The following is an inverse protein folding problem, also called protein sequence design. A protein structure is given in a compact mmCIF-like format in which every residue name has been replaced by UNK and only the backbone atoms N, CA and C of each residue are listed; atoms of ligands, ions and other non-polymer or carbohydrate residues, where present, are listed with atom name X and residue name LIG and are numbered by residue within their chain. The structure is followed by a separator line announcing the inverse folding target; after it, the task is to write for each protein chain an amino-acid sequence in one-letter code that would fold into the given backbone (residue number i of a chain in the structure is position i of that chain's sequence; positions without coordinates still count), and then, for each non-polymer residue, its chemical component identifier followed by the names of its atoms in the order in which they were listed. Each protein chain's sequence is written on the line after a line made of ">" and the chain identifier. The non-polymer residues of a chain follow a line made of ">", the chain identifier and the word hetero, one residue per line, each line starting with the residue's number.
data_IF_865937178859
#
_entry.id   IF_865937178859
#
_cell.length_a   1.000
_cell.length_b   1.000
_cell.length_c   1.000
_cell.angle_alpha   90.00
_cell.angle_beta   90.00
_cell.angle_gamma   90.00
#
_symmetry.space_group_name_H-M   'P 1'
#
loop_
_entity.id
_entity.type
_entity.pdbx_description
1 polymer ?
#
# COMPACT_ATOMS: atom_id res chain seq x y z
N UNK A 1 3.39 25.94 3.44
CA UNK A 1 2.90 25.13 2.39
C UNK A 1 2.27 23.72 3.15
N UNK A 2 3.24 23.18 4.22
CA UNK A 2 3.20 21.55 4.47
C UNK A 2 1.44 21.89 5.54
N UNK A 3 1.13 22.66 5.69
CA UNK A 3 -0.16 22.89 6.88
C UNK A 3 -1.31 22.97 6.03
N UNK A 4 -1.40 23.43 4.36
CA UNK A 4 -2.52 22.85 3.26
C UNK A 4 -2.45 21.44 3.12
N UNK A 5 -1.92 20.56 3.00
CA UNK A 5 -1.77 19.48 2.45
C UNK A 5 -2.52 18.71 4.10
N UNK A 6 -2.16 19.01 5.13
CA UNK A 6 -2.51 18.18 5.88
C UNK A 6 -3.94 18.38 6.64
N UNK A 7 -4.03 19.70 6.58
CA UNK A 7 -5.23 20.73 6.46
C UNK A 7 -6.57 19.87 5.68
N UNK A 8 -6.01 19.67 4.35
CA UNK A 8 -7.22 18.95 3.29
C UNK A 8 -6.93 17.87 3.26
N UNK A 9 -6.23 16.76 3.75
CA UNK A 9 -6.13 15.43 4.00
C UNK A 9 -7.21 15.08 5.49
N UNK A 10 -7.21 15.82 6.45
CA UNK A 10 -8.18 15.98 7.56
C UNK A 10 -9.41 16.11 7.09
N UNK A 11 -9.56 17.45 6.37
CA UNK A 11 -11.07 17.82 6.15
C UNK A 11 -11.64 16.57 5.20
N UNK A 12 -10.90 16.30 4.80
CA UNK A 12 -11.59 14.95 3.78
C UNK A 12 -11.57 13.38 4.28
N UNK A 13 -11.31 13.27 5.40
CA UNK A 13 -11.28 11.80 6.24
C UNK A 13 -12.58 10.94 6.07
N UNK A 14 -13.31 12.28 6.83
CA UNK A 14 -14.68 11.12 6.73
C UNK A 14 -15.17 10.80 5.15
N UNK A 15 -14.95 11.58 4.21
CA UNK A 15 -16.26 11.11 3.11
C UNK A 15 -15.12 9.67 2.43
N UNK A 16 -13.64 9.64 2.71
CA UNK A 16 -12.68 8.97 2.14
C UNK A 16 -13.12 7.37 2.68
N UNK A 17 -13.91 7.94 3.87
CA UNK A 17 -13.74 6.47 5.15
C UNK A 17 -15.52 5.91 4.31
N UNK A 18 -16.24 6.72 4.34
CA UNK A 18 -17.52 6.16 3.50
C UNK A 18 -17.66 5.55 2.38
N UNK A 19 -16.41 6.14 1.51
CA UNK A 19 -16.49 5.43 0.32
C UNK A 19 -15.35 4.23 0.42
N UNK A 20 -14.50 3.84 1.37
CA UNK A 20 -13.91 2.86 1.49
C UNK A 20 -15.04 2.07 1.86
N UNK A 21 -15.72 2.33 2.92
CA UNK A 21 -16.87 1.50 3.36
C UNK A 21 -17.65 0.46 1.85
N UNK A 22 -18.31 2.15 1.60
CA UNK A 22 -19.39 1.49 0.61
C UNK A 22 -18.15 1.01 -0.46
N UNK A 23 -17.41 0.48 -1.04
CA UNK A 23 -16.72 0.11 -1.59
C UNK A 23 -15.99 -1.73 -1.16
N UNK A 24 -16.02 -1.73 -0.08
CA UNK A 24 -15.84 -2.98 1.47
C UNK A 24 -17.41 -3.49 1.27
N UNK A 25 -18.47 -3.31 0.83
CA UNK A 25 -19.77 -3.87 0.85
C UNK A 25 -19.58 -4.52 -0.83
N UNK A 26 -19.36 -3.82 -1.92
CA UNK A 26 -19.53 -4.56 -2.87
C UNK A 26 -18.26 -5.04 -3.06
N UNK A 27 -17.15 -5.18 -2.82
CA UNK A 27 -15.98 -6.46 -2.43
C UNK A 27 -16.90 -7.48 -2.25
N UNK A 28 -17.32 -7.42 -0.91
CA UNK A 28 -18.53 -8.97 -0.23
C UNK A 28 -19.21 -8.99 -1.06
N UNK A 29 -20.68 -8.35 -1.49
CA UNK A 29 -21.36 -9.01 -2.47
C UNK A 29 -21.12 -9.63 -3.81
N UNK A 30 -19.99 -8.95 -4.58
CA UNK A 30 -19.48 -10.02 -5.62
C UNK A 30 -18.32 -10.80 -5.37
N UNK A 31 -18.14 -11.41 -3.65
CA UNK A 31 -17.28 -12.40 -3.50
C UNK A 31 -15.88 -11.92 -3.84
N UNK A 32 -15.04 -10.70 -4.25
CA UNK A 32 -13.69 -10.51 -4.89
C UNK A 32 -12.93 -10.86 -3.65
N UNK A 33 -11.62 -11.14 -3.77
CA UNK A 33 -11.09 -11.83 -2.28
C UNK A 33 -10.48 -10.01 -1.97
N UNK A 34 -10.47 -9.52 -2.75
CA UNK A 34 -9.79 -7.80 -1.52
C UNK A 34 -10.43 -6.60 -2.70
N UNK A 35 -9.89 -5.09 -2.47
CA UNK A 35 -9.79 -4.34 -2.88
C UNK A 35 -8.70 -3.64 -3.45
N UNK A 36 -8.90 -3.67 -4.83
CA UNK A 36 -7.69 -2.91 -5.74
C UNK A 36 -7.15 -1.64 -4.91
N UNK A 37 -6.43 -1.79 -4.34
CA UNK A 37 -5.86 -0.15 -3.31
C UNK A 37 -5.15 0.73 -4.61
N UNK A 38 -4.35 -0.22 -5.58
CA UNK A 38 -3.34 0.72 -6.45
C UNK A 38 -3.68 -0.02 -7.93
N UNK A 39 -3.54 0.88 -8.38
CA UNK A 39 -3.77 0.00 -10.43
C UNK A 39 -2.06 -0.19 -10.77
N UNK A 40 -1.17 0.90 -10.46
CA UNK A 40 0.25 0.85 -10.41
C UNK A 40 1.09 -0.45 -10.82
N UNK A 41 1.87 -0.30 -9.56
CA UNK A 41 2.40 -1.56 -8.91
C UNK A 41 1.76 -3.02 -8.72
N UNK A 42 1.95 -4.29 -9.69
CA UNK A 42 1.13 -5.48 -9.23
C UNK A 42 0.80 -5.76 -7.66
N UNK A 43 2.34 -5.68 -6.95
CA UNK A 43 2.44 -5.91 -5.69
C UNK A 43 1.68 -4.90 -4.78
N UNK A 44 1.36 -3.85 -4.79
CA UNK A 44 0.66 -3.04 -4.34
C UNK A 44 -0.71 -2.94 -4.48
N UNK A 45 -1.85 -3.53 -5.76
CA UNK A 45 -2.65 -3.53 -5.67
C UNK A 45 -3.46 -4.46 -4.44
N UNK A 46 -3.38 -5.77 -4.29
CA UNK A 46 -3.92 -6.63 -3.59
C UNK A 46 -2.66 -7.34 -2.85
N UNK A 47 -2.49 -7.09 -1.37
CA UNK A 47 -1.45 -6.96 -0.33
C UNK A 47 -1.14 -8.29 -0.09
N UNK A 48 -2.79 -8.71 0.16
CA UNK A 48 -2.85 -10.09 0.49
C UNK A 48 -2.54 -11.37 -0.33
N UNK A 49 -2.67 -11.04 -1.80
CA UNK A 49 -2.78 -12.11 -2.63
C UNK A 49 -0.94 -11.39 -3.53
N UNK A 50 -0.46 -10.28 -3.41
CA UNK A 50 0.58 -9.81 -4.08
C UNK A 50 1.93 -11.04 -3.62
N UNK A 51 2.48 -11.76 -4.93
CA UNK A 51 3.64 -12.24 -4.98
C UNK A 51 4.80 -11.08 -4.23
N UNK A 52 5.10 -11.93 -3.33
CA UNK A 52 6.50 -11.12 -2.28
C UNK A 52 8.01 -11.05 -2.94
N UNK A 53 8.20 -11.74 -4.14
CA UNK A 53 9.32 -11.70 -5.26
C UNK A 53 8.67 -10.28 -5.84
N UNK A 54 7.84 -10.12 -5.94
CA UNK A 54 7.80 -9.33 -7.64
C UNK A 54 8.25 -8.07 -7.19
N UNK A 55 8.26 -7.36 -6.29
CA UNK A 55 9.33 -6.48 -5.79
C UNK A 55 10.92 -5.75 -6.69
N UNK A 56 11.34 -7.51 -7.06
CA UNK A 56 12.57 -7.93 -6.63
C UNK A 56 12.89 -8.38 -8.26
N UNK A 57 12.04 -9.12 -9.39
CA UNK A 57 12.32 -9.31 -10.59
C UNK A 57 12.66 -8.43 -11.29
N UNK A 58 13.00 -6.89 -10.82
CA UNK A 58 13.82 -6.03 -11.62
C UNK A 58 15.52 -6.34 -11.65
N UNK A 59 16.07 -5.70 -12.69
CA UNK A 59 17.87 -5.39 -11.93
C UNK A 59 17.95 -4.93 -10.55
N UNK A 60 18.45 -5.35 -10.14
CA UNK A 60 19.09 -4.72 -8.32
C UNK A 60 19.21 -3.13 -8.76
N UNK A 61 19.65 -2.74 -9.63
CA UNK A 61 19.91 -1.35 -9.88
C UNK A 61 18.86 -0.40 -10.87
N UNK A 62 17.80 -1.49 -10.93
CA UNK A 62 16.50 -0.89 -11.84
C UNK A 62 15.79 0.50 -10.62
N UNK A 63 15.15 1.48 -11.32
CA UNK A 63 14.72 2.24 -10.25
C UNK A 63 13.54 1.76 -10.39
N UNK A 64 12.41 1.84 -9.58
CA UNK A 64 10.65 1.71 -9.66
C UNK A 64 10.41 2.87 -10.18
N UNK A 65 9.55 2.71 -10.85
CA UNK A 65 8.82 3.97 -11.61
C UNK A 65 7.49 4.32 -10.89
N UNK A 66 7.08 3.30 -9.91
CA UNK A 66 5.46 3.09 -9.34
C UNK A 66 5.64 4.04 -8.03
N UNK A 67 4.98 4.72 -8.26
CA UNK A 67 5.18 5.59 -6.82
C UNK A 67 4.15 4.74 -5.56
N UNK A 68 3.58 4.14 -5.59
CA UNK A 68 2.96 3.50 -5.49
C UNK A 68 3.88 2.26 -4.52
N UNK A 69 4.83 2.09 -5.24
CA UNK A 69 6.06 0.94 -4.07
C UNK A 69 6.14 1.80 -2.94
N UNK A 70 6.55 2.63 -2.73
CA UNK A 70 7.12 3.52 -1.80
C UNK A 70 5.88 3.77 -0.76
N UNK A 71 4.74 3.36 -0.87
CA UNK A 71 3.84 3.52 0.17
C UNK A 71 3.60 2.15 0.84
N UNK A 72 3.94 0.76 0.60
CA UNK A 72 3.91 -0.39 1.06
C UNK A 72 5.36 -0.76 1.89
N UNK A 73 5.87 -0.83 3.05
CA UNK A 73 7.14 -1.04 3.52
C UNK A 73 7.09 -2.64 3.52
N UNK A 74 7.95 -2.69 4.06
CA UNK A 74 8.70 -4.60 4.06
C UNK A 74 7.78 -5.00 5.33
N UNK A 75 7.57 -6.66 5.51
CA UNK A 75 6.67 -6.71 5.78
C UNK A 75 7.73 -6.55 7.78
N UNK A 76 6.48 -6.68 8.31
CA UNK A 76 6.66 -6.68 9.80
C UNK A 76 8.00 -7.96 10.37
N UNK A 77 7.84 -9.12 10.06
CA UNK A 77 8.69 -9.83 10.45
C UNK A 77 10.25 -9.79 9.53
N UNK A 78 10.16 -8.74 8.69
CA UNK A 78 12.06 -8.42 8.20
C UNK A 78 12.77 -7.35 8.92
N UNK A 79 11.63 -6.66 10.29
CA UNK A 79 12.28 -5.26 10.62
C UNK A 79 12.99 -5.78 11.84
N UNK A 80 12.99 -6.77 12.61
CA UNK A 80 13.60 -7.54 13.47
C UNK A 80 15.47 -7.84 12.95
N UNK A 81 15.75 -7.38 11.89
CA UNK A 81 16.75 -8.37 11.82
C UNK A 81 18.31 -6.70 12.13
N UNK A 82 17.43 -5.56 12.25
CA UNK A 82 18.58 -4.23 12.80
C UNK A 82 18.57 -3.93 13.92
N UNK A 83 17.95 -3.91 14.39
CA UNK A 83 17.83 -3.72 15.88
C UNK A 83 18.78 -4.73 16.55
N UNK A 84 19.11 -5.62 16.01
CA UNK A 84 20.48 -6.85 16.73
C UNK A 84 21.47 -6.35 16.05
N UNK A 85 21.46 -5.64 15.17
CA UNK A 85 22.98 -4.86 14.93
C UNK A 85 23.63 -3.69 14.66
N UNK A 86 22.70 -3.28 15.63
CA UNK A 86 23.35 -1.57 16.51
C UNK A 86 23.56 -1.71 17.95
N UNK A 87 24.04 -2.94 18.69
CA UNK A 87 24.46 -3.33 20.21
C UNK A 87 25.59 -3.80 19.70
#
# INVERSE_FOLDING_TARGET
>A
MSCLVWFHSHAGRSAALERIESRARLVRALELTDLCLFTEARYTRHPTQADRHAPFQDHPVSLEHFPTGSLIGPPQRMRKTNDAALD
#
